data_IF_122282049565
#
_entry.id   IF_122282049565
#
_cell.length_a   1.000
_cell.length_b   1.000
_cell.length_c   1.000
_cell.angle_alpha   90.00
_cell.angle_beta   90.00
_cell.angle_gamma   90.00
#
_symmetry.space_group_name_H-M   'P 1'
#
loop_
_entity.id
_entity.type
_entity.pdbx_description
1 polymer ?
#
# COMPACT_ATOMS: atom_id res chain seq x y z
N UNK A 1 4.94 -1.62 -29.26
CA UNK A 1 5.44 -1.54 -27.77
C UNK A 1 4.40 -1.73 -27.01
N UNK A 2 4.47 -3.29 -26.33
CA UNK A 2 3.12 -3.27 -25.50
C UNK A 2 3.54 -3.15 -23.92
N UNK A 3 3.28 -2.11 -23.38
CA UNK A 3 4.14 -1.20 -22.01
C UNK A 3 3.06 -3.04 -20.94
N UNK A 4 3.82 -3.39 -20.54
CA UNK A 4 3.51 -4.50 -19.20
C UNK A 4 3.47 -3.99 -18.15
N UNK A 5 1.86 -3.23 -17.75
CA UNK A 5 1.63 -2.26 -16.44
C UNK A 5 1.64 -3.81 -15.54
N UNK A 6 2.33 -4.17 -14.69
CA UNK A 6 2.61 -4.85 -13.19
C UNK A 6 1.84 -4.19 -12.79
N UNK A 7 0.02 -4.28 -12.22
CA UNK A 7 -0.37 -3.27 -11.87
C UNK A 7 -0.70 -4.62 -10.93
N UNK A 8 -0.27 -4.24 -9.70
CA UNK A 8 -0.22 -5.25 -8.31
C UNK A 8 -1.59 -4.70 -7.93
N UNK A 9 -2.29 -4.97 -8.33
CA UNK A 9 -3.87 -4.72 -8.04
C UNK A 9 -4.28 -4.96 -7.38
N UNK A 10 -4.38 -5.69 -6.09
CA UNK A 10 -5.38 -6.13 -5.32
C UNK A 10 -6.56 -5.25 -4.92
N UNK A 11 -7.61 -5.48 -5.86
CA UNK A 11 -8.90 -5.16 -5.73
C UNK A 11 -9.95 -5.92 -6.69
N UNK A 12 -10.80 -7.00 -6.07
CA UNK A 12 -11.75 -8.01 -6.84
C UNK A 12 -12.61 -6.97 -7.71
N UNK A 13 -12.45 -7.01 -9.06
CA UNK A 13 -13.58 -7.29 -9.71
C UNK A 13 -13.26 -7.95 -11.29
N UNK A 14 -13.64 -8.99 -11.83
CA UNK A 14 -13.96 -9.59 -13.15
C UNK A 14 -14.04 -9.03 -14.59
N UNK A 15 -13.06 -9.31 -15.61
CA UNK A 15 -13.10 -9.77 -16.92
C UNK A 15 -11.71 -8.92 -17.32
N UNK A 16 -10.68 -8.30 -16.97
CA UNK A 16 -9.70 -7.82 -17.73
C UNK A 16 -8.65 -8.66 -18.23
N UNK A 17 -8.24 -9.11 -19.66
CA UNK A 17 -7.27 -10.40 -20.07
C UNK A 17 -6.27 -9.57 -20.10
N UNK A 18 -5.82 -8.47 -19.32
CA UNK A 18 -4.33 -8.10 -18.96
C UNK A 18 -4.33 -7.87 -17.44
N UNK A 19 -4.69 -8.38 -16.82
CA UNK A 19 -4.85 -8.36 -15.52
C UNK A 19 -4.32 -9.68 -15.02
N UNK A 20 -3.73 -9.58 -13.83
CA UNK A 20 -3.48 -11.09 -13.40
C UNK A 20 -3.43 -10.56 -12.03
N UNK A 21 -3.57 -11.63 -10.70
CA UNK A 21 -3.82 -11.74 -9.71
C UNK A 21 -2.61 -12.54 -9.15
N UNK A 22 -1.75 -12.14 -8.02
CA UNK A 22 -1.13 -12.75 -7.06
C UNK A 22 -0.93 -12.06 -5.59
N UNK A 23 -0.86 -13.07 -4.57
CA UNK A 23 -1.09 -12.69 -3.41
C UNK A 23 0.37 -12.13 -3.15
N UNK A 24 0.02 -10.73 -2.14
CA UNK A 24 1.18 -10.26 -1.65
C UNK A 24 0.77 -9.78 -0.28
N UNK A 25 1.62 -10.60 0.69
CA UNK A 25 1.89 -9.67 2.05
C UNK A 25 2.92 -9.37 2.04
N UNK A 26 3.22 -8.66 1.87
CA UNK A 26 4.38 -7.31 2.11
C UNK A 26 5.29 -7.32 3.95
N UNK A 27 4.74 -8.06 4.59
CA UNK A 27 5.31 -8.28 5.71
C UNK A 27 5.57 -9.39 5.74
N UNK A 28 5.47 -10.90 5.03
CA UNK A 28 5.62 -11.96 4.55
C UNK A 28 6.63 -12.15 3.56
N UNK A 29 8.17 -12.50 3.91
CA UNK A 29 9.34 -12.11 2.93
C UNK A 29 9.20 -13.79 2.33
N UNK A 30 8.56 -14.76 2.36
CA UNK A 30 7.75 -15.89 1.69
C UNK A 30 6.70 -15.80 0.49
N UNK A 31 5.88 -14.81 0.76
CA UNK A 31 5.24 -14.08 0.21
C UNK A 31 5.66 -13.07 -1.05
N UNK A 32 6.43 -12.20 -0.45
CA UNK A 32 7.17 -11.45 -1.25
C UNK A 32 8.39 -12.21 -2.37
N UNK A 33 8.55 -13.18 -1.85
CA UNK A 33 9.54 -14.25 -2.71
C UNK A 33 8.82 -14.86 -3.80
N UNK A 34 8.11 -15.68 -3.61
CA UNK A 34 6.14 -15.92 -4.04
C UNK A 34 6.06 -14.97 -5.81
N UNK A 35 5.89 -13.82 -5.26
CA UNK A 35 5.44 -12.66 -6.19
C UNK A 35 6.70 -12.61 -6.97
N UNK A 36 7.91 -12.14 -6.58
CA UNK A 36 9.37 -12.04 -7.43
C UNK A 36 9.59 -13.08 -8.39
N UNK A 37 9.58 -14.70 -7.96
CA UNK A 37 9.25 -15.73 -8.37
C UNK A 37 8.52 -15.80 -9.78
N UNK A 38 7.09 -15.61 -9.48
CA UNK A 38 6.20 -15.56 -10.40
C UNK A 38 6.44 -14.66 -11.67
N UNK A 39 6.70 -13.17 -11.46
CA UNK A 39 7.74 -11.99 -12.23
C UNK A 39 8.31 -12.36 -13.20
N UNK A 40 9.23 -13.37 -12.61
CA UNK A 40 10.34 -13.99 -13.08
C UNK A 40 9.98 -14.83 -14.06
N UNK A 41 9.24 -15.89 -13.60
CA UNK A 41 8.73 -16.76 -14.91
C UNK A 41 7.98 -16.56 -15.85
N UNK A 42 6.96 -15.89 -15.40
CA UNK A 42 6.30 -14.83 -16.68
C UNK A 42 6.29 -13.56 -17.99
N UNK A 43 6.88 -13.20 -17.12
CA UNK A 43 7.03 -11.59 -17.41
C UNK A 43 9.24 -10.95 -17.99
N UNK A 44 10.06 -12.06 -16.82
CA UNK A 44 11.04 -11.48 -17.13
C UNK A 44 11.70 -10.25 -17.17
N UNK A 45 10.92 -8.82 -16.46
CA UNK A 45 10.97 -7.95 -17.30
C UNK A 45 9.68 -6.96 -15.71
N UNK A 46 10.62 -6.23 -15.49
CA UNK A 46 9.11 -5.12 -14.74
C UNK A 46 9.28 -3.64 -14.79
N UNK A 47 7.84 -3.24 -15.78
CA UNK A 47 8.18 -1.78 -16.01
C UNK A 47 7.90 -0.56 -14.83
N UNK A 48 7.14 -1.05 -14.28
CA UNK A 48 6.51 -0.14 -13.33
C UNK A 48 6.42 -0.82 -11.89
N UNK A 49 6.72 -0.44 -10.99
CA UNK A 49 6.54 -0.99 -9.52
C UNK A 49 5.40 0.23 -9.02
N UNK A 50 4.12 -0.41 -8.67
CA UNK A 50 3.25 0.72 -7.43
C UNK A 50 3.30 0.29 -6.48
N UNK A 51 3.99 0.62 -5.30
CA UNK A 51 4.12 0.07 -3.74
C UNK A 51 3.24 0.44 -3.16
N UNK A 52 1.76 0.23 -3.31
CA UNK A 52 0.33 0.79 -2.49
C UNK A 52 0.41 0.13 -1.17
N UNK A 53 1.23 -0.98 -0.77
CA UNK A 53 0.81 -1.26 0.77
C UNK A 53 0.94 -0.27 1.41
N UNK A 54 -0.42 -0.23 2.74
CA UNK A 54 -0.42 1.00 3.49
C UNK A 54 -1.22 0.16 4.17
N UNK A 55 -0.47 0.71 5.71
CA UNK A 55 -1.40 0.50 6.77
C UNK A 55 -2.13 1.85 7.83
N UNK A 56 -2.97 1.92 7.44
CA UNK A 56 -3.65 3.37 7.92
C UNK A 56 -4.01 3.66 9.36
N UNK A 57 -3.92 4.87 9.80
CA UNK A 57 -4.48 5.22 10.75
C UNK A 57 -5.74 4.60 11.45
N UNK A 58 -5.72 4.05 12.87
CA UNK A 58 -6.77 3.23 13.37
C UNK A 58 -7.85 4.34 13.71
N UNK A 59 -9.19 4.15 13.27
CA UNK A 59 -10.10 5.12 13.51
C UNK A 59 -11.36 4.35 14.09
N UNK A 60 -11.72 4.72 15.22
CA UNK A 60 -13.18 4.17 15.90
C UNK A 60 -14.38 4.33 14.88
N UNK A 61 -14.75 3.71 14.43
CA UNK A 61 -15.67 3.67 13.17
C UNK A 61 -16.89 4.50 13.54
N UNK A 62 -17.27 3.94 14.39
CA UNK A 62 -18.39 4.48 15.06
C UNK A 62 -18.44 5.67 15.56
N UNK A 63 -17.18 5.90 16.55
CA UNK A 63 -16.92 7.54 17.40
C UNK A 63 -16.92 8.56 15.93
N UNK A 64 -15.94 8.21 14.50
CA UNK A 64 -15.95 8.83 13.54
C UNK A 64 -16.92 8.85 13.00
N UNK A 65 -18.12 8.13 12.50
CA UNK A 65 -19.13 7.89 11.97
C UNK A 65 -20.41 9.06 12.56
N UNK A 66 -20.52 8.88 14.13
CA UNK A 66 -21.41 10.06 14.99
C UNK A 66 -20.52 11.76 14.82
N UNK A 67 -19.29 11.67 14.94
CA UNK A 67 -18.52 12.86 14.16
C UNK A 67 -19.15 13.54 13.32
N UNK A 68 -18.78 12.44 12.27
CA UNK A 68 -19.72 13.10 10.83
C UNK A 68 -21.00 13.35 10.55
N UNK A 69 -21.47 11.83 10.87
CA UNK A 69 -23.24 12.81 11.25
C UNK A 69 -23.34 13.86 11.96
N UNK A 70 -22.81 14.54 12.53
CA UNK A 70 -22.88 15.36 13.72
C UNK A 70 -23.02 16.46 13.00
N UNK A 71 -22.55 16.70 11.88
CA UNK A 71 -21.84 18.12 10.70
C UNK A 71 -20.78 18.55 11.03
N UNK A 72 -20.02 17.88 11.69
CA UNK A 72 -18.58 18.42 12.53
C UNK A 72 -17.66 18.81 11.60
N UNK A 73 -17.23 19.79 10.63
CA UNK A 73 -15.91 19.98 9.90
C UNK A 73 -14.93 19.89 10.98
N UNK A 74 -13.69 19.06 10.93
CA UNK A 74 -12.52 19.28 11.10
C UNK A 74 -11.99 20.52 10.92
N UNK A 75 -12.06 21.45 12.15
CA UNK A 75 -11.23 22.39 12.44
C UNK A 75 -10.30 22.37 13.94
N UNK A 76 -9.34 23.52 13.81
CA UNK A 76 -8.53 23.56 15.29
C UNK A 76 -9.48 23.20 16.89
N UNK A 77 -10.69 23.51 16.58
CA UNK A 77 -11.87 23.39 17.89
C UNK A 77 -12.14 22.31 18.09
N UNK A 78 -12.12 21.11 17.11
CA UNK A 78 -12.38 19.67 17.40
C UNK A 78 -11.43 19.34 17.25
N UNK A 79 -10.38 19.34 16.88
CA UNK A 79 -9.04 18.95 16.13
C UNK A 79 -8.12 17.62 17.74
N UNK A 80 -8.89 17.54 18.92
CA UNK A 80 -8.53 16.97 20.11
C UNK A 80 -9.59 15.80 20.23
N UNK A 81 -10.93 16.23 19.60
CA UNK A 81 -11.33 15.07 19.47
C UNK A 81 -11.56 14.15 18.41
N UNK A 82 -10.63 14.74 17.19
CA UNK A 82 -10.17 13.72 16.38
C UNK A 82 -9.22 12.72 17.05
N UNK A 83 -8.22 13.53 17.88
CA UNK A 83 -6.78 12.72 18.55
C UNK A 83 -7.74 11.23 19.17
N UNK A 84 -8.91 11.77 19.87
CA UNK A 84 -9.75 10.62 20.78
C UNK A 84 -10.23 9.87 20.28
N UNK A 85 -10.78 10.39 18.92
CA UNK A 85 -11.21 9.06 17.80
C UNK A 85 -9.96 8.50 17.00
N UNK A 86 -9.16 8.72 16.70
CA UNK A 86 -7.94 8.11 16.53
C UNK A 86 -7.20 7.16 17.47
N UNK A 87 -7.16 5.93 17.43
CA UNK A 87 -6.85 4.76 17.97
C UNK A 87 -5.30 5.08 17.85
N UNK A 88 -3.96 5.49 18.07
CA UNK A 88 -2.88 5.56 18.38
C UNK A 88 -2.16 4.48 19.36
N UNK A 89 -2.17 3.00 19.30
CA UNK A 89 -1.18 2.46 20.38
C UNK A 89 -0.02 2.02 19.81
N UNK A 90 1.27 1.58 20.24
CA UNK A 90 2.39 0.87 20.44
C UNK A 90 2.02 0.37 19.29
N UNK A 91 1.13 -1.00 19.28
CA UNK A 91 1.24 -1.55 18.39
C UNK A 91 0.60 -1.60 16.62
N UNK A 92 -0.37 -0.69 16.99
CA UNK A 92 -0.74 0.28 15.59
C UNK A 92 0.39 1.14 15.03
N UNK A 93 1.13 1.54 15.84
CA UNK A 93 2.50 2.31 15.70
C UNK A 93 3.67 1.42 14.50
N UNK A 94 3.80 0.45 15.49
CA UNK A 94 4.42 -0.59 15.02
C UNK A 94 4.02 -1.52 13.82
N UNK A 95 3.13 -1.72 13.37
CA UNK A 95 2.10 -2.40 12.35
C UNK A 95 2.14 -1.30 11.46
N UNK A 96 2.30 0.05 11.59
CA UNK A 96 2.27 1.13 10.39
C UNK A 96 3.60 0.69 10.24
N UNK A 97 4.71 0.92 10.86
CA UNK A 97 6.03 0.77 10.68
C UNK A 97 6.30 -0.17 9.51
N UNK A 98 5.97 -1.53 10.00
CA UNK A 98 6.16 -2.38 9.68
C UNK A 98 5.59 -2.59 8.09
N UNK A 99 4.72 -1.96 8.34
CA UNK A 99 3.86 -2.45 6.53
C UNK A 99 4.41 -1.29 5.90
N UNK A 100 4.36 -0.02 6.08
CA UNK A 100 4.57 1.10 5.62
C UNK A 100 5.71 1.46 4.57
N UNK A 101 7.07 1.15 5.85
CA UNK A 101 8.35 1.40 5.46
C UNK A 101 9.06 0.14 5.53
N UNK A 102 8.64 -1.08 6.11
CA UNK A 102 9.77 -2.06 5.95
C UNK A 102 9.21 -2.61 5.34
N UNK A 103 7.91 -3.08 4.90
CA UNK A 103 7.03 -3.94 3.39
C UNK A 103 7.41 -3.45 2.28
N UNK A 104 6.98 -1.81 2.26
CA UNK A 104 7.56 -0.89 1.16
C UNK A 104 9.14 -1.33 0.77
N UNK A 105 9.93 -1.59 1.35
CA UNK A 105 11.29 -1.74 1.17
C UNK A 105 11.59 -3.09 0.53
N UNK A 106 11.05 -3.97 1.45
CA UNK A 106 11.55 -5.41 1.28
C UNK A 106 10.85 -5.85 -0.05
N UNK A 107 9.54 -5.32 -0.56
CA UNK A 107 8.80 -5.65 -2.22
C UNK A 107 9.69 -4.71 -3.25
N UNK A 108 10.56 -3.68 -2.72
CA UNK A 108 11.31 -3.19 -3.57
C UNK A 108 12.78 -3.79 -3.86
N UNK A 109 13.32 -4.56 -2.68
CA UNK A 109 14.22 -4.93 -3.01
C UNK A 109 14.68 -6.50 -2.79
N UNK A 110 13.05 -6.88 -3.32
CA UNK A 110 13.01 -8.37 -4.00
C UNK A 110 12.70 -8.15 -5.19
N UNK A 111 12.60 -6.94 -6.31
CA UNK A 111 12.36 -6.71 -7.56
C UNK A 111 13.86 -6.26 -8.50
N UNK A 112 14.82 -5.96 -7.84
CA UNK A 112 15.79 -5.05 -8.53
C UNK A 112 16.42 -5.99 -9.99
N UNK A 113 16.84 -7.35 -10.14
CA UNK A 113 16.29 -7.75 -11.32
C UNK A 113 15.87 -7.98 -12.36
N UNK A 114 14.14 -7.02 -12.08
CA UNK A 114 13.41 -7.14 -13.15
C UNK A 114 13.26 -5.78 -13.42
N UNK A 115 13.67 -5.31 -12.73
CA UNK A 115 13.13 -3.51 -13.05
C UNK A 115 14.49 -3.09 -13.84
N UNK A 116 15.56 -3.50 -13.34
CA UNK A 116 16.69 -3.22 -14.14
C UNK A 116 16.64 -3.63 -15.66
N UNK A 117 15.72 -4.91 -16.00
CA UNK A 117 15.72 -5.01 -17.46
C UNK A 117 14.70 -3.71 -18.61
N UNK A 118 14.16 -3.73 -17.32
CA UNK A 118 13.66 -2.45 -18.06
C UNK A 118 14.24 -1.01 -18.31
N UNK A 119 14.41 -0.59 -19.79
CA UNK A 119 15.02 0.72 -20.01
C UNK A 119 14.11 1.77 -19.79
N UNK A 120 12.82 1.67 -18.84
CA UNK A 120 12.54 2.63 -18.58
C UNK A 120 11.54 2.20 -17.16
N UNK A 121 12.00 2.09 -16.17
CA UNK A 121 11.95 1.43 -14.49
C UNK A 121 11.37 2.43 -14.36
N UNK A 122 10.18 2.21 -13.52
CA UNK A 122 9.39 3.14 -12.62
C UNK A 122 9.37 2.51 -10.88
N UNK A 123 9.55 3.19 -10.28
CA UNK A 123 8.96 3.04 -8.47
C UNK A 123 8.30 3.89 -8.22
N UNK A 124 7.06 3.93 -8.18
CA UNK A 124 6.22 4.95 -7.39
C UNK A 124 5.70 4.45 -6.32
N UNK A 125 5.96 5.32 -5.13
CA UNK A 125 5.63 4.84 -3.58
C UNK A 125 4.26 5.64 -3.13
N UNK A 126 3.32 4.98 -2.30
CA UNK A 126 2.03 5.96 -2.24
C UNK A 126 2.28 5.96 -1.00
N UNK A 127 2.54 6.97 -0.35
CA UNK A 127 2.64 7.17 1.24
C UNK A 127 1.18 8.42 1.18
N UNK A 128 0.47 7.72 2.39
CA UNK A 128 -0.88 8.75 2.79
C UNK A 128 -0.32 9.87 2.99
N UNK A 129 -0.80 11.36 2.77
CA UNK A 129 -0.77 12.43 3.29
C UNK A 129 -1.15 12.13 4.58
N UNK A 130 0.57 12.66 6.09
CA UNK A 130 -0.10 12.83 7.02
C UNK A 130 -0.94 14.70 7.42
N UNK A 131 -1.80 14.22 7.51
CA UNK A 131 -2.89 15.57 8.15
C UNK A 131 -1.81 16.04 9.05
N UNK A 132 -0.77 16.97 8.38
CA UNK A 132 -0.14 17.96 9.73
C UNK A 132 -1.28 18.93 10.03
N UNK A 133 -1.92 19.04 11.34
CA UNK A 133 -2.35 19.49 12.31
C UNK A 133 -2.34 21.10 11.88
#
# INVERSE_FOLDING_TARGET
MRLRVLKLCIVCATGLPNVVFHQLDATDPASIASLANFAQTHYKKLDILVNNVGYGVHIDQEAYTAYQLGGKLVNDKNAQLLKEIQKETYETEEKCITTNYYGTKEVTEALPSLLQLSSSARILLMFPLTMDS
#
